data_IF_684099467530
#
_entry.id   IF_684099467530
#
_cell.length_a   1.000
_cell.length_b   1.000
_cell.length_c   1.000
_cell.angle_alpha   90.00
_cell.angle_beta   90.00
_cell.angle_gamma   90.00
#
_symmetry.space_group_name_H-M   'P 1'
#
loop_
_entity.id
_entity.type
_entity.pdbx_description
1 polymer ?
#
# COMPACT_ATOMS: atom_id res chain seq x y z
N UNK A 1 -1.26 23.42 -6.82
CA UNK A 1 -1.89 23.86 -6.02
C UNK A 1 -2.60 24.53 -7.68
N UNK A 2 -2.16 25.20 -8.28
CA UNK A 2 -2.67 25.76 -9.49
C UNK A 2 -3.77 24.75 -10.34
N UNK A 3 -3.32 23.62 -10.43
CA UNK A 3 -4.80 22.76 -10.80
C UNK A 3 -5.90 22.43 -10.10
N UNK A 4 -5.45 22.33 -8.73
CA UNK A 4 -6.53 22.92 -7.44
C UNK A 4 -7.41 23.70 -7.53
N UNK A 5 -6.40 24.89 -7.44
CA UNK A 5 -7.39 26.22 -7.84
C UNK A 5 -8.04 26.53 -9.36
N UNK A 6 -7.86 25.80 -10.28
CA UNK A 6 -8.97 26.19 -10.90
C UNK A 6 -9.50 25.07 -11.56
N UNK A 7 -9.94 24.67 -10.11
CA UNK A 7 -11.05 23.38 -10.04
C UNK A 7 -10.86 21.72 -10.47
N UNK A 8 -9.58 21.51 -10.80
CA UNK A 8 -8.99 20.15 -11.12
C UNK A 8 -9.44 19.57 -10.24
N UNK A 9 -9.77 18.01 -10.65
CA UNK A 9 -9.80 16.94 -9.37
C UNK A 9 -8.92 16.32 -9.56
N UNK A 10 -7.63 16.89 -8.64
CA UNK A 10 -6.38 16.43 -8.51
C UNK A 10 -6.23 15.38 -7.51
N UNK A 11 -5.60 14.06 -7.98
CA UNK A 11 -4.95 13.43 -7.00
C UNK A 11 -3.44 13.14 -6.70
N UNK A 12 -3.08 12.56 -5.96
CA UNK A 12 -1.12 12.54 -5.67
C UNK A 12 -0.88 11.07 -5.85
N UNK A 13 -0.01 10.47 -6.57
CA UNK A 13 0.63 8.87 -7.22
C UNK A 13 2.11 9.56 -6.72
N UNK A 14 2.48 8.31 -5.85
CA UNK A 14 3.94 8.15 -5.84
C UNK A 14 4.88 7.65 -6.71
N UNK A 15 4.35 6.68 -7.62
CA UNK A 15 5.36 5.26 -8.51
C UNK A 15 6.46 5.23 -7.84
N UNK A 16 6.30 4.64 -6.46
CA UNK A 16 7.72 4.58 -5.63
C UNK A 16 6.99 3.68 -4.85
N UNK A 17 7.61 2.77 -4.17
CA UNK A 17 7.64 1.46 -3.48
C UNK A 17 7.75 2.44 -2.36
N UNK A 18 8.70 3.09 -1.89
CA UNK A 18 9.25 4.01 -1.06
C UNK A 18 8.10 4.74 -0.44
N UNK A 19 7.87 5.87 -1.40
CA UNK A 19 6.88 6.92 -1.23
C UNK A 19 5.71 6.88 -1.12
N UNK A 20 5.29 5.46 -1.92
CA UNK A 20 3.66 5.03 -1.20
C UNK A 20 3.46 4.77 -0.01
N UNK A 21 4.18 4.39 0.99
CA UNK A 21 4.26 4.51 2.21
C UNK A 21 4.01 5.93 2.96
N UNK A 22 4.47 7.24 2.34
CA UNK A 22 4.14 8.21 2.68
C UNK A 22 3.56 9.89 1.80
N UNK A 23 2.40 9.10 1.37
CA UNK A 23 1.57 9.89 0.83
C UNK A 23 0.83 10.97 1.58
N UNK A 24 0.47 10.18 2.59
CA UNK A 24 0.12 11.51 3.50
C UNK A 24 0.99 12.85 3.78
N UNK A 25 2.74 12.66 3.93
CA UNK A 25 3.53 13.41 3.94
C UNK A 25 3.63 14.37 3.00
N UNK A 26 3.04 13.88 1.55
CA UNK A 26 2.97 14.06 -0.34
C UNK A 26 1.68 15.17 0.28
N UNK A 27 0.88 14.76 0.28
CA UNK A 27 -0.30 16.02 0.86
C UNK A 27 -0.24 16.95 1.50
N UNK A 28 0.81 16.53 2.71
CA UNK A 28 0.82 17.71 3.78
C UNK A 28 1.79 18.72 3.08
N UNK A 29 2.63 18.29 1.93
CA UNK A 29 3.83 19.21 1.32
C UNK A 29 2.45 20.14 0.11
N UNK A 30 1.30 19.63 -0.34
CA UNK A 30 0.45 20.49 -1.21
C UNK A 30 0.14 21.61 0.20
N UNK A 31 -0.39 21.32 1.19
CA UNK A 31 -0.54 22.36 2.31
C UNK A 31 0.04 23.06 2.66
N UNK A 32 1.40 22.84 3.05
CA UNK A 32 2.95 23.70 3.58
C UNK A 32 3.14 24.67 2.40
N UNK A 33 3.13 23.95 0.99
CA UNK A 33 4.11 24.49 -0.10
C UNK A 33 3.16 25.15 -0.95
N UNK A 34 1.82 24.96 -1.13
CA UNK A 34 0.68 25.23 -2.28
C UNK A 34 -0.64 26.02 -1.26
N UNK A 35 -0.63 26.02 -0.43
CA UNK A 35 -1.73 26.71 0.75
C UNK A 35 -2.92 25.48 0.02
N UNK A 36 -3.10 24.32 -0.33
CA UNK A 36 -4.44 23.73 -0.29
C UNK A 36 -5.01 23.19 1.33
N UNK A 37 -5.90 23.82 1.27
CA UNK A 37 -6.48 23.25 2.62
C UNK A 37 -6.53 22.49 3.01
N UNK A 38 -6.07 21.77 4.16
CA UNK A 38 -6.24 20.59 4.48
C UNK A 38 -7.30 19.30 4.64
N UNK A 39 -8.42 19.67 4.47
CA UNK A 39 -9.56 18.88 3.96
C UNK A 39 -9.42 18.56 2.48
N UNK A 40 -8.96 19.47 1.71
CA UNK A 40 -8.99 19.01 -0.05
C UNK A 40 -7.57 17.99 0.22
N UNK A 41 -6.42 18.70 0.76
CA UNK A 41 -5.53 18.12 0.89
C UNK A 41 -5.23 16.32 1.02
N UNK A 42 -6.14 16.04 2.03
CA UNK A 42 -6.94 14.62 2.83
C UNK A 42 -7.42 14.27 0.83
N UNK A 43 -8.28 15.37 0.62
CA UNK A 43 -9.05 14.19 -0.62
C UNK A 43 -8.26 13.74 -1.76
N UNK A 44 -6.98 14.29 -1.96
CA UNK A 44 -6.17 14.50 -2.95
C UNK A 44 -5.64 12.99 -2.92
N UNK A 45 -5.68 11.93 -1.90
CA UNK A 45 -5.29 10.83 -1.49
C UNK A 45 -5.61 10.31 -1.41
N UNK A 46 -7.32 10.04 -1.05
CA UNK A 46 -8.23 9.53 -0.84
C UNK A 46 -9.61 9.56 -1.43
N UNK A 47 -10.51 10.36 -1.46
CA UNK A 47 -11.61 10.78 -2.17
C UNK A 47 -11.41 11.02 -3.59
N UNK A 48 -10.41 11.78 -4.11
CA UNK A 48 -10.06 12.19 -5.21
C UNK A 48 -9.77 10.97 -6.08
N UNK A 49 -8.78 10.60 -5.87
CA UNK A 49 -8.38 9.13 -6.65
C UNK A 49 -9.80 8.17 -6.73
N UNK A 50 -10.40 7.86 -5.59
CA UNK A 50 -11.55 7.27 -5.48
C UNK A 50 -12.74 7.64 -6.82
N UNK A 51 -12.62 9.03 -6.80
CA UNK A 51 -13.90 9.36 -8.10
C UNK A 51 -12.91 9.33 -9.17
N UNK A 52 -11.94 9.32 -9.43
CA UNK A 52 -10.77 9.52 -10.87
C UNK A 52 -11.21 7.75 -11.08
N UNK A 53 -10.72 6.93 -10.54
CA UNK A 53 -11.55 5.26 -10.69
C UNK A 53 -12.81 4.86 -10.84
N UNK A 54 -13.58 5.60 -10.71
CA UNK A 54 -15.27 5.24 -10.70
C UNK A 54 -15.86 4.49 -9.41
N UNK A 55 -15.05 4.56 -8.32
CA UNK A 55 -15.21 4.12 -7.17
C UNK A 55 -15.63 4.88 -6.08
N UNK A 56 -15.72 6.01 -6.18
CA UNK A 56 -15.74 7.27 -5.22
C UNK A 56 -17.69 7.21 -4.35
N UNK A 57 -18.54 6.29 -4.30
CA UNK A 57 -19.43 5.78 -4.09
C UNK A 57 -19.24 5.10 -2.98
N UNK A 58 -18.04 3.88 -3.50
CA UNK A 58 -17.56 2.93 -2.56
C UNK A 58 -16.70 3.63 -1.56
N UNK A 59 -15.73 4.07 -1.75
CA UNK A 59 -14.89 3.92 -1.20
C UNK A 59 -14.17 5.70 -1.11
N UNK A 60 -13.25 5.93 0.18
CA UNK A 60 -12.51 7.17 -0.37
C UNK A 60 -13.16 8.35 0.61
N UNK A 61 -13.85 7.71 1.63
CA UNK A 61 -14.24 8.81 2.59
C UNK A 61 -15.67 8.03 3.38
N UNK A 62 -15.37 8.47 4.57
CA UNK A 62 -16.06 8.07 5.69
C UNK A 62 -17.60 8.65 5.61
N UNK A 63 -18.02 7.66 5.15
CA UNK A 63 -19.61 7.89 4.90
C UNK A 63 -20.48 6.55 5.46
N UNK A 64 -21.82 6.73 5.58
CA UNK A 64 -22.48 5.69 5.42
C UNK A 64 -22.68 4.78 4.13
N UNK A 65 -22.58 3.40 4.00
CA UNK A 65 -22.67 2.62 3.10
C UNK A 65 -21.61 2.54 2.00
N UNK A 66 -20.52 3.26 2.77
CA UNK A 66 -19.31 2.98 2.27
C UNK A 66 -18.72 1.54 2.45
N UNK A 67 -17.53 1.00 2.15
CA UNK A 67 -16.24 0.12 2.57
C UNK A 67 -16.04 0.90 3.87
N UNK A 68 -15.42 0.10 4.43
CA UNK A 68 -14.76 0.80 6.00
C UNK A 68 -13.51 0.18 6.00
N UNK A 69 -13.00 1.03 4.93
CA UNK A 69 -10.98 1.60 4.63
C UNK A 69 -10.66 2.29 5.87
N UNK A 70 -10.06 2.06 6.26
CA UNK A 70 -9.87 3.05 7.74
C UNK A 70 -8.89 2.94 8.05
N UNK A 71 -7.94 4.20 8.46
CA UNK A 71 -6.59 4.01 9.30
C UNK A 71 -6.84 4.77 10.05
N UNK A 72 -6.58 4.07 11.39
CA UNK A 72 -6.40 5.16 12.77
C UNK A 72 -4.94 5.16 12.73
N UNK A 73 -4.23 6.61 13.11
CA UNK A 73 -3.20 7.13 13.10
C UNK A 73 -3.32 7.45 14.60
N UNK A 74 -1.78 7.10 15.40
CA UNK A 74 -1.29 8.25 16.76
C UNK A 74 -1.05 9.43 16.69
N UNK A 75 -1.47 10.45 15.36
CA UNK A 75 -1.49 11.77 15.49
C UNK A 75 -2.08 11.99 14.29
N UNK A 76 -2.23 13.60 13.91
CA UNK A 76 -2.47 13.99 12.68
C UNK A 76 -1.70 13.53 11.90
N UNK A 77 -2.57 12.95 10.58
CA UNK A 77 -1.97 12.01 9.27
C UNK A 77 -0.93 12.89 8.78
N UNK A 78 -0.86 14.18 9.03
CA UNK A 78 -0.26 15.26 8.15
C UNK A 78 1.10 15.49 9.07
N UNK A 79 1.29 15.03 10.17
CA UNK A 79 2.42 14.78 11.05
C UNK A 79 3.81 13.87 10.51
N UNK A 80 4.82 14.21 10.01
CA UNK A 80 5.76 13.22 10.28
C UNK A 80 6.22 12.22 11.20
N UNK A 81 5.35 12.30 12.68
CA UNK A 81 5.75 11.87 13.52
C UNK A 81 4.55 10.67 13.53
N UNK A 82 3.37 10.99 12.80
CA UNK A 82 2.03 10.25 12.37
C UNK A 82 2.55 8.61 11.97
N UNK A 83 1.72 7.69 12.59
CA UNK A 83 2.11 6.43 12.45
C UNK A 83 0.84 5.86 12.22
N UNK A 84 0.33 4.26 11.22
CA UNK A 84 -1.41 4.08 11.25
C UNK A 84 -0.85 3.07 12.72
N UNK A 85 -1.77 2.68 13.41
CA UNK A 85 -2.24 1.84 14.88
C UNK A 85 -3.05 0.87 14.32
N UNK A 86 -3.80 1.23 13.23
CA UNK A 86 -4.74 0.14 12.87
C UNK A 86 -5.15 0.34 11.43
N UNK A 87 -5.40 -0.54 10.59
CA UNK A 87 -5.29 -0.18 9.24
C UNK A 87 -6.44 -1.59 9.13
N UNK A 88 -7.70 -0.88 8.71
CA UNK A 88 -8.76 -1.93 8.02
C UNK A 88 -9.36 -1.73 6.81
N UNK A 89 -9.36 -2.74 6.34
CA UNK A 89 -10.19 -2.88 4.66
C UNK A 89 -11.18 -3.74 4.77
N UNK A 90 -12.57 -3.03 4.03
CA UNK A 90 -14.26 -3.63 4.10
C UNK A 90 -13.97 -4.21 5.89
N UNK A 91 -13.88 -3.49 6.59
CA UNK A 91 -14.28 -3.38 8.07
C UNK A 91 -13.33 -4.36 8.69
N UNK A 92 -12.72 -5.03 8.02
CA UNK A 92 -11.30 -6.21 8.63
C UNK A 92 -10.14 -5.35 8.87
N UNK A 93 -9.42 -5.88 10.17
CA UNK A 93 -8.07 -5.78 10.46
C UNK A 93 -6.64 -6.47 9.79
N UNK A 94 -6.71 -5.76 8.97
CA UNK A 94 -5.60 -6.30 8.47
C UNK A 94 -4.13 -5.85 8.79
N UNK A 95 -3.78 -4.55 9.83
CA UNK A 95 -3.18 -4.33 10.65
C UNK A 95 -2.82 -3.55 11.58
N UNK A 96 -2.83 -4.24 12.75
CA UNK A 96 -2.33 -3.64 14.35
C UNK A 96 -1.28 -4.06 14.75
N UNK A 97 -0.84 -2.61 14.81
CA UNK A 97 0.98 -1.69 15.49
C UNK A 97 1.27 -2.62 16.86
N UNK A 98 0.40 -3.08 17.61
CA UNK A 98 0.44 -3.10 19.08
C UNK A 98 0.87 -5.36 18.94
N UNK A 99 0.27 -5.54 17.94
CA UNK A 99 -0.15 -7.22 17.55
C UNK A 99 1.54 -7.25 16.82
N UNK A 100 1.79 -6.47 15.72
CA UNK A 100 2.83 -6.68 14.98
C UNK A 100 4.25 -6.08 15.85
N UNK A 101 4.01 -5.51 16.83
CA UNK A 101 5.34 -5.41 17.75
C UNK A 101 5.66 -6.60 18.52
N UNK A 102 4.65 -7.09 19.21
CA UNK A 102 4.79 -8.22 19.34
C UNK A 102 4.97 -9.36 18.77
N UNK A 103 4.81 -9.49 17.80
CA UNK A 103 5.35 -10.48 16.76
C UNK A 103 6.49 -10.91 16.23
N UNK A 104 7.29 -9.20 16.37
CA UNK A 104 8.16 -9.24 15.53
C UNK A 104 9.11 -9.24 16.81
N UNK A 105 8.92 -9.04 17.89
CA UNK A 105 9.83 -9.98 19.14
C UNK A 105 9.78 -11.28 19.21
N UNK A 106 8.68 -12.21 19.17
CA UNK A 106 8.57 -13.71 18.93
C UNK A 106 9.46 -13.88 17.51
N UNK A 107 9.42 -13.40 16.59
CA UNK A 107 10.53 -13.56 15.56
C UNK A 107 11.76 -13.36 15.93
N UNK A 108 12.20 -11.89 16.33
CA UNK A 108 13.75 -12.04 16.40
C UNK A 108 13.77 -13.43 17.48
N UNK A 109 13.11 -13.81 18.25
CA UNK A 109 13.73 -14.99 18.77
C UNK A 109 14.17 -15.81 18.14
N UNK A 110 12.96 -16.40 17.90
CA UNK A 110 12.90 -17.75 16.78
C UNK A 110 14.11 -17.36 15.40
N UNK A 111 14.37 -16.13 15.51
CA UNK A 111 15.72 -16.58 14.18
C UNK A 111 16.91 -16.55 14.83
N UNK A 112 16.98 -15.82 16.26
CA UNK A 112 18.36 -15.89 17.14
C UNK A 112 18.24 -17.55 17.29
N UNK A 113 17.38 -18.75 17.72
CA UNK A 113 17.13 -19.70 17.64
C UNK A 113 17.57 -20.82 16.98
N UNK A 114 17.21 -20.55 15.67
CA UNK A 114 17.63 -20.88 13.86
C UNK A 114 19.04 -20.48 14.25
N UNK A 115 19.49 -19.29 14.15
CA UNK A 115 20.74 -18.92 13.51
C UNK A 115 21.89 -19.91 14.92
N UNK A 116 21.60 -20.03 16.06
CA UNK A 116 22.28 -20.57 16.68
C UNK A 116 22.48 -22.53 16.22
N UNK A 117 21.22 -22.82 15.68
CA UNK A 117 21.36 -24.23 15.24
C UNK A 117 22.31 -24.38 13.99
N UNK A 118 22.34 -23.21 12.75
CA UNK A 118 22.68 -23.55 11.82
C UNK A 118 24.63 -23.07 12.25
N UNK A 119 24.42 -22.41 12.98
CA UNK A 119 26.34 -22.84 13.45
C UNK A 119 26.61 -23.66 13.92
N UNK A 120 25.99 -24.43 14.73
CA UNK A 120 26.11 -26.00 15.30
C UNK A 120 26.23 -27.27 14.06
N UNK A 121 25.84 -26.50 13.09
CA UNK A 121 26.38 -27.41 11.71
C UNK A 121 27.29 -27.58 11.36
N UNK A 122 28.22 -28.26 11.67
CA UNK A 122 29.72 -28.45 11.12
C UNK A 122 29.88 -27.95 9.51
N UNK A 123 31.27 -27.23 9.28
CA UNK A 123 31.24 -27.27 7.84
C UNK A 123 31.73 -28.26 7.42
N UNK A 124 30.82 -28.84 6.93
CA UNK A 124 31.67 -30.17 6.12
C UNK A 124 30.72 -31.00 5.18
N UNK A 125 29.42 -30.98 5.62
CA UNK A 125 28.89 -31.48 4.60
C UNK A 125 28.26 -31.04 3.27
N UNK A 126 28.67 -30.69 2.03
CA UNK A 126 28.82 -30.49 0.73
C UNK A 126 27.42 -30.99 0.46
N UNK A 127 26.15 -30.67 0.77
CA UNK A 127 25.04 -31.16 0.28
C UNK A 127 24.21 -30.04 -0.36
N UNK A 128 24.19 -30.14 -1.68
CA UNK A 128 23.47 -29.10 -2.64
C UNK A 128 22.32 -28.39 -1.85
N UNK A 129 22.22 -27.26 -2.09
CA UNK A 129 20.88 -27.15 -1.41
C UNK A 129 19.59 -27.21 -1.68
N UNK A 130 18.70 -27.51 -1.65
CA UNK A 130 17.59 -28.35 -2.28
C UNK A 130 16.83 -27.17 -3.19
N UNK A 131 17.28 -27.72 -4.52
CA UNK A 131 16.57 -27.12 -5.53
C UNK A 131 14.90 -26.82 -5.27
N UNK A 132 14.64 -25.98 -4.39
CA UNK A 132 12.94 -25.69 -4.92
C UNK A 132 12.52 -25.55 -5.89
N UNK A 133 11.14 -27.06 -6.39
CA UNK A 133 11.32 -26.97 -7.82
C UNK A 133 10.19 -25.70 -7.83
N UNK A 134 10.90 -25.06 -9.10
CA UNK A 134 10.36 -23.76 -9.27
C UNK A 134 9.16 -24.32 -10.22
N UNK A 135 7.98 -25.09 -9.88
CA UNK A 135 6.81 -25.32 -10.61
C UNK A 135 6.93 -24.15 -11.00
N UNK A 136 6.87 -23.76 -12.32
CA UNK A 136 6.20 -22.50 -12.99
C UNK A 136 5.02 -22.69 -12.99
N UNK A 137 4.06 -22.77 -12.23
CA UNK A 137 2.49 -22.29 -12.33
C UNK A 137 2.65 -21.33 -13.94
N UNK A 138 2.32 -21.99 -14.86
CA UNK A 138 2.09 -21.37 -15.65
C UNK A 138 0.48 -20.92 -16.30
N UNK A 139 0.30 -20.10 -15.57
CA UNK A 139 -1.45 -19.28 -15.83
C UNK A 139 -1.38 -19.17 -17.71
N UNK A 140 -2.09 -20.25 -17.81
CA UNK A 140 -2.69 -20.06 -19.12
C UNK A 140 -3.65 -18.53 -19.39
N UNK A 141 -2.39 -17.62 -19.71
CA UNK A 141 -3.36 -16.66 -20.19
C UNK A 141 -3.69 -16.82 -21.69
N UNK A 142 -4.57 -16.71 -21.97
CA UNK A 142 -5.15 -17.91 -23.45
C UNK A 142 -4.84 -16.27 -24.17
N UNK A 143 -4.22 -16.94 -25.21
CA UNK A 143 -4.11 -15.84 -26.50
C UNK A 143 -5.20 -15.23 -26.87
N UNK A 144 -5.32 -13.64 -26.92
CA UNK A 144 -6.40 -13.06 -27.90
C UNK A 144 -5.51 -13.14 -29.09
N UNK A 145 -6.28 -13.92 -29.95
CA UNK A 145 -5.93 -13.84 -31.39
C UNK A 145 -6.49 -12.36 -31.79
N UNK A 146 -5.65 -11.84 -32.07
CA UNK A 146 -5.53 -10.44 -33.31
C UNK A 146 -5.96 -11.10 -34.52
N UNK A 147 -7.22 -10.89 -34.91
CA UNK A 147 -8.08 -11.37 -35.53
C UNK A 147 -8.63 -9.59 -36.11
N UNK A 148 -8.40 -9.52 -37.10
CA UNK A 148 -9.51 -8.24 -38.12
C UNK A 148 -9.72 -7.13 -37.95
N UNK A 149 -8.60 -6.25 -38.03
CA UNK A 149 -8.50 -4.78 -38.34
C UNK A 149 -8.62 -4.94 -39.87
N UNK A 150 -9.99 -5.17 -40.10
CA UNK A 150 -10.05 -4.57 -42.30
C UNK A 150 -10.14 -3.59 -42.01
N UNK A 151 -9.09 -3.01 -42.97
CA UNK A 151 -8.67 -1.56 -43.24
C UNK A 151 -10.01 -1.49 -44.48
N UNK A 152 -10.90 -0.81 -45.00
CA UNK A 152 -12.12 -0.10 -45.87
C UNK A 152 -11.73 1.39 -46.05
N UNK A 153 -11.27 2.22 -46.73
CA UNK A 153 -11.62 3.17 -47.83
C UNK A 153 -12.13 3.97 -46.52
#
# INVERSE_FOLDING_TARGET
YMLWKAGVNVSINSDSNERMRRLNLDAAKAMKYGGVPEQDALKMITLNPAIQLGIGNRTGSIDQNKDADIVIWSEHPFSPYAHPEITMIEGVVFFDRKADIERRALLAKEREELEKLDINKAPGSGGAAPRIPTERVRGDIGHIEDSDIDDHD
#
